data_IF_761808674218
#
_entry.id   IF_761808674218
#
_cell.length_a   1.000
_cell.length_b   1.000
_cell.length_c   1.000
_cell.angle_alpha   90.00
_cell.angle_beta   90.00
_cell.angle_gamma   90.00
#
_symmetry.space_group_name_H-M   'P 1'
#
loop_
_entity.id
_entity.type
_entity.pdbx_description
1 polymer ?
#
# COMPACT_ATOMS: atom_id res chain seq x y z
N UNK A 1 -3.44 42.84 3.32
CA UNK A 1 -1.58 42.35 3.93
C UNK A 1 -2.10 40.60 3.19
N UNK A 2 -1.20 39.84 2.54
CA UNK A 2 -1.29 38.40 2.42
C UNK A 2 -2.04 37.24 2.68
N UNK A 3 -2.21 37.15 1.19
CA UNK A 3 -2.92 35.42 0.84
C UNK A 3 -2.46 34.70 1.77
N UNK A 4 -3.40 33.54 1.86
CA UNK A 4 -2.50 32.41 2.54
C UNK A 4 -2.54 30.98 1.69
N UNK A 5 -1.70 31.38 0.45
CA UNK A 5 -2.43 30.24 -0.63
C UNK A 5 -1.46 29.04 0.04
N UNK A 6 -0.14 28.97 1.09
CA UNK A 6 0.72 27.61 0.89
C UNK A 6 -0.11 26.41 2.01
N UNK A 7 -1.06 26.80 3.07
CA UNK A 7 -1.58 25.50 3.71
C UNK A 7 -2.37 24.38 2.66
N UNK A 8 -3.27 25.13 1.72
CA UNK A 8 -3.79 24.72 0.88
C UNK A 8 -2.78 23.00 -0.05
N UNK A 9 -1.94 23.64 -0.68
CA UNK A 9 -0.77 23.29 -1.38
C UNK A 9 -0.22 21.81 -0.62
N UNK A 10 0.22 21.88 0.51
CA UNK A 10 0.84 20.90 1.52
C UNK A 10 -0.42 19.99 1.56
N UNK A 11 -1.62 20.03 1.88
CA UNK A 11 -2.97 19.08 2.28
C UNK A 11 -3.13 18.57 0.85
N UNK A 12 -3.39 19.32 -0.36
CA UNK A 12 -3.15 18.44 -1.66
C UNK A 12 -2.41 17.55 -2.25
N UNK A 13 -1.21 18.16 -1.60
CA UNK A 13 0.08 17.16 -2.13
C UNK A 13 0.21 15.61 -1.04
N UNK A 14 -0.40 15.99 -0.18
CA UNK A 14 -0.44 14.96 1.00
C UNK A 14 -1.78 13.69 0.69
N UNK A 15 -2.66 14.35 -0.14
CA UNK A 15 -3.82 13.87 -0.23
C UNK A 15 -3.77 12.81 -1.23
N UNK A 16 -2.93 13.48 -2.27
CA UNK A 16 -2.43 12.95 -3.80
C UNK A 16 -1.41 11.85 -3.55
N UNK A 17 -0.28 11.88 -2.65
CA UNK A 17 0.34 11.05 -2.52
C UNK A 17 0.04 10.16 -1.18
N UNK A 18 -1.27 10.23 -0.59
CA UNK A 18 -1.85 8.76 -0.01
C UNK A 18 -2.88 8.15 -1.30
N UNK A 19 -3.46 9.19 -2.43
CA UNK A 19 -4.40 8.27 -2.94
C UNK A 19 -3.12 7.61 -4.21
N UNK A 20 -2.01 7.90 -4.16
CA UNK A 20 -0.89 7.19 -4.87
C UNK A 20 -0.38 6.15 -4.35
N UNK A 21 0.08 6.25 -2.82
CA UNK A 21 -0.12 4.81 -2.20
C UNK A 21 -0.80 3.66 -1.88
N UNK A 22 -2.01 4.29 -1.87
CA UNK A 22 -3.11 3.31 -2.03
C UNK A 22 -3.62 2.25 -3.37
N UNK A 23 -3.61 3.09 -4.40
CA UNK A 23 -3.15 2.40 -5.95
C UNK A 23 -2.31 1.31 -5.91
N UNK A 24 -1.06 1.87 -5.22
CA UNK A 24 0.42 1.14 -5.71
C UNK A 24 0.17 -0.30 -4.57
N UNK A 25 -0.27 -0.05 -3.74
CA UNK A 25 -0.56 -1.22 -2.46
C UNK A 25 -1.59 -2.02 -3.34
N UNK A 26 -2.55 -1.55 -3.91
CA UNK A 26 -3.57 -2.53 -4.25
C UNK A 26 -3.11 -3.28 -5.87
N UNK A 27 -2.56 -3.07 -6.90
CA UNK A 27 -1.33 -2.94 -7.38
C UNK A 27 -0.74 -4.63 -7.44
N UNK A 28 0.00 -3.99 -6.29
CA UNK A 28 1.50 -4.96 -6.01
C UNK A 28 0.49 -6.12 -4.94
N UNK A 29 -0.35 -5.90 -4.58
CA UNK A 29 -0.81 -7.17 -3.79
C UNK A 29 -2.00 -8.26 -4.86
N UNK A 30 -2.57 -6.91 -5.93
CA UNK A 30 -2.87 -8.01 -6.95
C UNK A 30 -1.78 -8.72 -7.96
N UNK A 31 -0.59 -8.12 -8.29
CA UNK A 31 0.44 -9.33 -8.71
C UNK A 31 1.07 -10.13 -7.59
N UNK A 32 0.77 -10.18 -6.05
CA UNK A 32 1.24 -10.80 -5.41
C UNK A 32 -0.29 -12.19 -5.62
N UNK A 33 -1.27 -11.99 -5.83
CA UNK A 33 -1.97 -12.70 -5.64
C UNK A 33 -1.72 -13.55 -6.92
N UNK A 34 -1.47 -12.81 -8.16
CA UNK A 34 -1.40 -13.29 -9.57
C UNK A 34 -0.30 -14.69 -9.25
N UNK A 35 0.59 -14.08 -8.13
CA UNK A 35 1.99 -14.30 -8.37
C UNK A 35 1.85 -15.85 -7.23
N UNK A 36 0.72 -16.01 -6.52
CA UNK A 36 0.64 -17.63 -6.08
C UNK A 36 1.20 -17.11 -4.42
N UNK A 37 1.88 -15.57 -4.20
CA UNK A 37 2.45 -15.65 -3.57
C UNK A 37 1.57 -15.07 -1.83
N UNK A 38 0.74 -14.91 -2.03
CA UNK A 38 -0.80 -14.22 -0.95
C UNK A 38 -2.00 -14.77 -1.47
N UNK A 39 -2.84 -15.19 -0.67
CA UNK A 39 -4.43 -15.67 -1.02
C UNK A 39 -5.03 -14.59 -1.75
N UNK A 40 -5.12 -13.51 -0.57
CA UNK A 40 -5.65 -12.31 -1.14
C UNK A 40 -4.98 -10.73 0.25
N UNK A 41 -5.67 -9.89 0.04
CA UNK A 41 -5.33 -8.66 0.61
C UNK A 41 -6.32 -7.79 0.92
N UNK A 42 -6.19 -6.79 1.75
CA UNK A 42 -7.51 -5.84 2.10
C UNK A 42 -6.91 -4.48 3.23
N UNK A 43 -7.55 -3.28 3.10
CA UNK A 43 -7.55 -2.39 3.97
C UNK A 43 -9.05 -2.46 5.14
N UNK A 44 -8.23 -2.32 6.35
CA UNK A 44 -9.40 -2.37 7.54
C UNK A 44 -8.84 -2.12 8.67
N UNK A 45 -9.80 -1.01 8.97
CA UNK A 45 -9.44 -0.79 10.46
C UNK A 45 -7.89 0.03 10.69
N UNK A 46 -7.48 0.87 9.57
CA UNK A 46 -6.46 1.07 9.60
C UNK A 46 -4.98 0.70 9.19
N UNK A 47 -5.23 -0.78 9.02
CA UNK A 47 -4.27 -1.33 8.64
C UNK A 47 -4.55 -2.16 7.29
N UNK A 48 -3.21 -3.02 6.82
CA UNK A 48 -3.41 -3.58 5.75
C UNK A 48 -3.35 -4.85 6.30
N UNK A 49 -4.53 -5.88 5.44
CA UNK A 49 -4.43 -7.39 6.15
C UNK A 49 -4.13 -7.92 4.29
N UNK A 50 -2.41 -8.90 5.11
CA UNK A 50 -2.46 -9.75 3.74
C UNK A 50 -2.60 -11.25 4.50
N UNK A 51 -3.29 -12.11 3.35
CA UNK A 51 -3.45 -12.95 3.58
C UNK A 51 -2.71 -13.93 2.98
N UNK A 52 -1.33 -15.17 3.51
CA UNK A 52 -0.72 -15.78 3.29
C UNK A 52 -1.31 -17.28 3.98
N UNK A 53 -1.21 -17.92 2.93
CA UNK A 53 -1.38 -19.26 3.11
C UNK A 53 -1.98 -19.76 4.83
N UNK A 54 -3.09 -19.27 5.15
CA UNK A 54 -3.89 -19.40 6.01
C UNK A 54 -3.23 -18.30 7.62
N UNK A 55 -1.83 -17.90 6.82
CA UNK A 55 -1.66 -16.54 8.23
C UNK A 55 -2.43 -15.15 7.68
N UNK A 56 -2.67 -14.40 8.42
CA UNK A 56 -2.94 -13.21 8.69
C UNK A 56 -1.93 -12.16 9.30
N UNK A 57 -1.34 -12.20 8.31
CA UNK A 57 -0.36 -10.62 8.54
C UNK A 57 -1.08 -9.11 8.34
N UNK A 58 -0.81 -8.41 9.48
CA UNK A 58 -1.62 -7.11 10.12
C UNK A 58 -0.05 -5.74 9.86
N UNK A 59 -0.66 -5.39 8.51
CA UNK A 59 1.15 -4.03 8.51
C UNK A 59 0.22 -2.52 8.41
N UNK A 60 0.91 -1.29 8.90
CA UNK A 60 0.86 -0.21 8.00
C UNK A 60 0.82 -0.21 6.67
N UNK A 61 -0.12 0.29 6.22
CA UNK A 61 0.35 0.68 4.22
C UNK A 61 1.83 0.36 4.10
N UNK A 62 2.46 1.08 4.84
CA UNK A 62 3.77 1.45 4.22
C UNK A 62 4.63 -0.45 4.46
N UNK A 63 4.29 -0.60 5.33
CA UNK A 63 4.88 -2.12 5.46
C UNK A 63 4.66 -2.70 4.24
N UNK A 64 3.20 -2.72 4.19
CA UNK A 64 2.65 -3.93 3.10
C UNK A 64 2.88 -3.74 1.93
N UNK A 65 3.54 -2.26 1.67
CA UNK A 65 4.30 -2.10 0.22
C UNK A 65 5.51 -2.95 -0.06
N UNK A 66 6.54 -1.98 1.25
CA UNK A 66 7.83 -2.88 1.30
C UNK A 66 7.83 -4.91 1.46
N UNK A 67 6.96 -5.12 2.03
CA UNK A 67 6.44 -6.50 2.14
C UNK A 67 6.63 -7.48 0.96
N UNK A 68 5.40 -6.52 -0.06
CA UNK A 68 4.81 -7.26 -1.31
C UNK A 68 6.30 -6.95 -2.40
N UNK A 69 6.61 -5.62 -2.55
CA UNK A 69 7.86 -5.25 -3.26
C UNK A 69 9.33 -6.46 -2.87
N UNK A 70 9.12 -6.67 -1.56
CA UNK A 70 10.27 -7.80 -1.25
C UNK A 70 10.07 -9.26 -1.80
N UNK A 71 8.82 -9.39 -1.46
CA UNK A 71 8.25 -10.69 -1.93
C UNK A 71 8.09 -10.84 -3.53
N UNK A 72 7.81 -10.23 -4.42
CA UNK A 72 7.55 -9.64 -5.85
C UNK A 72 9.10 -10.03 -5.95
N UNK A 73 10.15 -9.21 -5.66
CA UNK A 73 11.69 -9.42 -6.04
C UNK A 73 11.88 -10.72 -6.20
N UNK A 74 11.81 -11.25 -4.64
CA UNK A 74 12.61 -12.70 -4.48
C UNK A 74 11.70 -13.56 -5.34
N UNK A 75 10.56 -13.51 -6.24
CA UNK A 75 10.01 -14.95 -6.68
C UNK A 75 10.92 -14.42 -8.38
N UNK A 76 11.52 -13.44 -8.62
CA UNK A 76 11.92 -12.80 -10.12
C UNK A 76 13.57 -13.55 -10.19
N UNK A 77 14.24 -13.81 -9.33
CA UNK A 77 15.02 -14.19 -8.98
C UNK A 77 15.23 -15.91 -9.34
#
# INVERSE_FOLDING_TARGET
>A
MSEQPEKNLEQRLEDEVAFMSINKLTELGNQAIAAGLIIGHGFHGGQYEILRRGEVLLFSPEEAQAYLEEALQKKGK
#
